data_IF_312509609616
#
_entry.id   IF_312509609616
#
_cell.length_a   1.000
_cell.length_b   1.000
_cell.length_c   1.000
_cell.angle_alpha   90.00
_cell.angle_beta   90.00
_cell.angle_gamma   90.00
#
_symmetry.space_group_name_H-M   'P 1'
#
loop_
_entity.id
_entity.type
_entity.pdbx_description
1 polymer ?
#
# COMPACT_ATOMS: atom_id res chain seq x y z
N UNK A 1 -14.45 9.31 -7.80
CA UNK A 1 -12.80 8.93 -7.61
C UNK A 1 -12.56 8.11 -7.30
N UNK A 2 -11.25 7.51 -7.09
CA UNK A 2 -10.72 6.14 -7.23
C UNK A 2 -11.69 5.48 -5.67
N UNK A 3 -12.26 6.32 -4.66
CA UNK A 3 -12.77 5.99 -3.43
C UNK A 3 -14.16 5.54 -3.67
N UNK A 4 -14.83 6.84 -4.44
CA UNK A 4 -16.39 5.94 -4.78
C UNK A 4 -16.18 5.42 -6.01
N UNK A 5 -15.47 5.06 -6.40
CA UNK A 5 -15.30 3.81 -7.15
C UNK A 5 -15.31 2.22 -7.15
N UNK A 6 -14.78 1.97 -5.77
CA UNK A 6 -14.64 0.51 -5.62
C UNK A 6 -16.50 0.65 -4.53
N UNK A 7 -16.60 1.26 -4.12
CA UNK A 7 -18.20 1.72 -3.16
C UNK A 7 -19.32 1.58 -4.29
N UNK A 8 -19.18 2.34 -5.62
CA UNK A 8 -20.32 2.31 -6.14
C UNK A 8 -20.10 0.85 -8.01
N UNK A 9 -18.61 0.35 -7.45
CA UNK A 9 -19.06 -0.99 -7.93
C UNK A 9 -19.46 -1.84 -6.92
N UNK A 10 -19.12 -2.18 -5.27
CA UNK A 10 -19.77 -2.93 -4.43
C UNK A 10 -21.33 -2.70 -4.55
N UNK A 11 -21.96 -1.58 -4.90
CA UNK A 11 -23.38 -1.09 -4.53
C UNK A 11 -23.83 -1.90 -6.06
N UNK A 12 -23.18 -1.63 -7.29
CA UNK A 12 -23.62 -2.07 -8.49
C UNK A 12 -23.38 -3.57 -8.44
N UNK A 13 -22.55 -4.49 -8.06
CA UNK A 13 -23.19 -5.70 -7.84
C UNK A 13 -24.17 -5.93 -6.53
N UNK A 14 -24.15 -5.68 -5.66
CA UNK A 14 -25.53 -5.78 -4.54
C UNK A 14 -26.36 -5.25 -5.05
N UNK A 15 -26.82 -4.67 -5.75
CA UNK A 15 -27.80 -4.35 -6.27
C UNK A 15 -28.18 -5.32 -8.05
N UNK A 16 -27.15 -6.02 -8.32
CA UNK A 16 -27.50 -6.75 -9.60
C UNK A 16 -27.04 -5.84 -10.61
N UNK A 17 -26.70 -4.91 -11.25
CA UNK A 17 -26.44 -3.75 -11.97
C UNK A 17 -25.35 -4.19 -12.77
N UNK A 18 -25.18 -4.96 -13.73
CA UNK A 18 -24.11 -5.43 -14.28
C UNK A 18 -23.89 -4.52 -15.45
N UNK A 19 -24.47 -3.35 -15.87
CA UNK A 19 -23.74 -2.65 -16.54
C UNK A 19 -22.47 -1.64 -16.00
N UNK A 20 -23.69 -0.82 -14.93
CA UNK A 20 -22.53 -0.04 -13.70
C UNK A 20 -21.72 -1.11 -13.04
N UNK A 21 -21.74 -2.06 -12.65
CA UNK A 21 -20.19 -2.88 -12.44
C UNK A 21 -19.15 -3.12 -13.57
N UNK A 22 -19.75 -3.06 -14.79
CA UNK A 22 -18.61 -3.69 -16.06
C UNK A 22 -17.90 -1.89 -16.26
N UNK A 23 -19.29 -0.61 -16.51
CA UNK A 23 -18.49 0.70 -16.64
C UNK A 23 -17.55 0.93 -15.28
N UNK A 24 -17.56 0.55 -14.00
CA UNK A 24 -16.84 1.15 -13.12
C UNK A 24 -16.02 0.86 -12.52
N UNK A 25 -15.98 -0.98 -13.03
CA UNK A 25 -14.61 -1.70 -13.49
C UNK A 25 -13.56 -1.34 -14.51
N UNK A 26 -14.39 -1.00 -15.42
CA UNK A 26 -13.51 -0.42 -16.82
C UNK A 26 -12.86 0.84 -16.25
N UNK A 27 -13.48 1.94 -14.97
CA UNK A 27 -13.09 2.97 -14.65
C UNK A 27 -11.90 2.25 -13.99
N UNK A 28 -11.54 2.11 -13.13
CA UNK A 28 -11.23 1.59 -12.15
C UNK A 28 -9.79 1.08 -12.61
N UNK A 29 -9.67 0.11 -14.07
CA UNK A 29 -8.48 -0.79 -14.95
C UNK A 29 -8.01 0.57 -15.81
N UNK A 30 -9.04 1.61 -16.27
CA UNK A 30 -8.10 2.37 -16.70
C UNK A 30 -7.34 3.63 -16.05
N UNK A 31 -8.08 3.76 -14.91
CA UNK A 31 -7.28 4.75 -13.86
C UNK A 31 -5.64 4.44 -13.19
N UNK A 32 -5.88 2.89 -12.50
CA UNK A 32 -5.00 2.36 -12.77
C UNK A 32 -3.80 1.89 -13.67
N UNK A 33 -4.28 1.99 -15.23
CA UNK A 33 -3.32 1.68 -16.15
C UNK A 33 -2.47 3.55 -16.47
N UNK A 34 -3.46 4.52 -16.22
CA UNK A 34 -3.18 5.81 -16.84
C UNK A 34 -2.27 6.07 -15.31
N UNK A 35 -2.69 6.21 -14.23
CA UNK A 35 -2.17 6.45 -13.07
C UNK A 35 -1.49 5.33 -12.09
N UNK A 36 -0.40 4.71 -12.01
CA UNK A 36 -0.11 3.54 -11.38
C UNK A 36 -0.51 3.96 -9.52
N UNK A 37 0.36 5.25 -9.84
CA UNK A 37 0.33 6.37 -8.54
C UNK A 37 -0.93 5.90 -7.42
N UNK A 38 -1.74 6.04 -7.85
CA UNK A 38 -3.47 6.05 -7.65
C UNK A 38 -3.68 4.76 -7.24
N UNK A 39 -2.74 3.59 -7.10
CA UNK A 39 -3.24 2.25 -6.14
C UNK A 39 -3.55 2.64 -5.35
N UNK A 40 -2.43 2.84 -4.10
CA UNK A 40 -2.74 2.79 -2.44
C UNK A 40 -4.74 3.33 -2.24
N UNK A 41 -4.81 4.17 -3.26
CA UNK A 41 -6.24 5.49 -2.91
C UNK A 41 -7.45 4.23 -3.09
N UNK A 42 -7.19 3.52 -3.75
CA UNK A 42 -8.24 2.33 -3.50
C UNK A 42 -8.12 1.11 -2.65
N UNK A 43 -7.21 1.01 -2.05
CA UNK A 43 -6.86 -0.18 -0.86
C UNK A 43 -7.79 -0.35 0.25
N UNK A 44 -8.19 1.12 1.22
CA UNK A 44 -9.23 1.22 2.21
C UNK A 44 -10.40 0.92 1.69
N UNK A 45 -11.04 1.56 0.79
CA UNK A 45 -12.47 0.64 0.52
C UNK A 45 -12.34 -0.89 -0.13
N UNK A 46 -11.27 -0.89 -0.90
CA UNK A 46 -11.13 -2.27 -1.34
C UNK A 46 -11.28 -3.45 -0.61
N UNK A 47 -10.61 -2.99 0.54
CA UNK A 47 -10.85 -3.68 2.51
C UNK A 47 -11.92 -3.83 2.62
N UNK A 48 -12.59 -2.72 2.84
CA UNK A 48 -14.04 -2.78 3.46
C UNK A 48 -15.09 -3.32 3.23
N UNK A 49 -14.68 -3.25 1.62
CA UNK A 49 -15.90 -4.11 0.70
C UNK A 49 -15.46 -5.32 0.46
N UNK A 50 -14.61 -5.85 0.44
CA UNK A 50 -13.96 -7.22 0.49
C UNK A 50 -13.57 -7.33 -1.27
N UNK A 51 -13.14 -6.38 -1.93
CA UNK A 51 -12.89 -6.22 -3.68
C UNK A 51 -11.94 -6.94 -3.89
N UNK A 52 -11.39 -7.86 -3.66
CA UNK A 52 -10.25 -8.74 -3.90
C UNK A 52 -9.53 -8.62 -5.24
N UNK A 53 -10.14 -8.45 -5.93
CA UNK A 53 -9.71 -8.22 -7.61
C UNK A 53 -9.02 -6.76 -7.42
N UNK A 54 -9.40 -5.37 -7.20
CA UNK A 54 -8.71 -4.53 -6.72
C UNK A 54 -7.92 -4.71 -5.84
N UNK A 55 -7.85 -4.96 -4.74
CA UNK A 55 -6.64 -4.98 -3.49
C UNK A 55 -5.60 -6.28 -3.91
N UNK A 56 -5.41 -7.05 -5.32
CA UNK A 56 -4.71 -7.56 -5.63
C UNK A 56 -4.10 -6.72 -6.55
N UNK A 57 -4.72 -6.22 -7.77
CA UNK A 57 -3.94 -5.24 -8.39
C UNK A 57 -3.61 -3.69 -7.67
N UNK A 58 -4.50 -3.55 -7.01
CA UNK A 58 -3.36 -2.29 -5.88
C UNK A 58 -2.22 -2.70 -5.33
N UNK A 59 -2.09 -3.56 -4.32
CA UNK A 59 -1.02 -4.60 -3.91
C UNK A 59 0.34 -4.55 -4.94
N UNK A 60 0.06 -5.03 -6.57
CA UNK A 60 0.79 -5.28 -7.48
C UNK A 60 1.57 -4.04 -7.61
N UNK A 61 0.40 -3.31 -8.07
CA UNK A 61 1.40 -1.91 -8.27
C UNK A 61 1.24 -1.03 -7.48
N UNK A 62 1.34 -1.42 -6.17
CA UNK A 62 1.99 -0.14 -4.98
C UNK A 62 3.63 -0.90 -4.75
N UNK A 63 3.61 -2.35 -5.20
CA UNK A 63 4.80 -2.92 -4.92
C UNK A 63 5.85 -2.34 -6.33
N UNK A 64 5.73 -2.78 -7.62
CA UNK A 64 5.89 -2.00 -8.54
C UNK A 64 6.29 -0.48 -8.58
N UNK A 65 5.49 0.09 -7.97
CA UNK A 65 5.67 1.26 -8.50
C UNK A 65 5.93 2.59 -6.75
N UNK A 66 6.10 1.67 -5.82
CA UNK A 66 6.56 1.74 -4.74
C UNK A 66 7.79 3.46 -5.03
N UNK A 67 8.84 3.52 -5.56
CA UNK A 67 9.20 4.20 -5.64
C UNK A 67 8.70 5.89 -6.09
N UNK A 68 8.07 5.68 -7.15
CA UNK A 68 7.16 6.91 -7.83
C UNK A 68 5.71 7.49 -6.65
N UNK A 69 5.46 6.41 -5.78
CA UNK A 69 4.25 7.02 -4.73
C UNK A 69 5.08 7.84 -3.92
N UNK A 70 4.19 8.93 -2.85
CA UNK A 70 4.65 9.49 -1.77
C UNK A 70 4.57 9.13 -0.72
N UNK A 71 5.48 9.26 0.24
CA UNK A 71 5.57 8.25 1.37
C UNK A 71 4.22 8.93 2.26
N UNK A 72 3.47 9.84 2.21
CA UNK A 72 2.46 10.54 2.94
C UNK A 72 1.14 9.38 2.61
N UNK A 73 1.18 8.94 1.20
CA UNK A 73 0.39 8.68 0.60
C UNK A 73 0.50 6.89 0.67
N UNK A 74 1.32 6.22 1.15
CA UNK A 74 1.70 5.10 1.94
C UNK A 74 1.77 4.86 3.28
N UNK A 75 1.82 6.37 4.57
CA UNK A 75 1.75 6.14 5.56
C UNK A 75 0.15 5.72 5.93
N UNK A 76 -0.71 6.14 5.54
CA UNK A 76 -2.04 6.24 5.01
C UNK A 76 -2.56 4.30 4.62
N UNK A 77 -1.87 3.74 4.52
CA UNK A 77 -2.30 2.63 4.06
C UNK A 77 -2.32 1.80 5.31
N UNK A 78 -3.49 1.21 5.52
CA UNK A 78 -3.34 -0.22 6.63
C UNK A 78 -2.07 -1.56 6.88
N UNK A 79 -1.67 -1.36 8.16
CA UNK A 79 -0.34 -2.03 8.10
C UNK A 79 -0.26 -3.52 7.72
N UNK A 80 -1.15 -3.76 7.87
CA UNK A 80 -1.41 -5.37 7.25
C UNK A 80 -0.94 -5.41 5.61
N UNK A 81 -1.94 -4.57 5.18
CA UNK A 81 -1.58 -4.62 3.51
C UNK A 81 -0.57 -4.26 3.05
N UNK A 82 0.44 -3.15 3.94
CA UNK A 82 1.89 -2.74 3.78
C UNK A 82 2.82 -4.00 4.11
N UNK A 83 2.59 -4.65 4.81
CA UNK A 83 3.25 -5.76 5.17
C UNK A 83 3.08 -6.65 4.32
N UNK A 84 1.99 -7.21 3.90
CA UNK A 84 1.41 -7.68 2.66
C UNK A 84 2.69 -7.77 0.86
N UNK A 85 2.24 -6.35 1.20
CA UNK A 85 3.39 -5.17 -0.22
C UNK A 85 4.88 -5.80 0.15
N UNK A 86 5.27 -5.74 1.07
CA UNK A 86 6.82 -6.05 0.97
C UNK A 86 7.36 -7.46 0.61
N UNK A 87 5.78 -8.41 1.13
CA UNK A 87 6.50 -9.87 1.12
C UNK A 87 6.27 -9.82 -0.56
N UNK A 88 5.47 -8.93 -1.14
CA UNK A 88 5.19 -9.49 -3.00
C UNK A 88 6.12 -9.88 -3.26
N UNK A 89 6.45 -10.06 -4.60
CA UNK A 89 7.37 -11.00 -5.54
C UNK A 89 7.42 -9.93 -6.59
N UNK A 90 6.34 -8.23 -6.48
CA UNK A 90 6.81 -7.35 -7.45
C UNK A 90 6.94 -6.21 -6.66
N UNK A 91 7.92 -6.32 -5.75
CA UNK A 91 8.70 -5.36 -5.26
C UNK A 91 9.57 -4.86 -5.78
N UNK A 92 10.18 -3.96 -6.01
CA UNK A 92 11.27 -3.32 -6.93
C UNK A 92 12.59 -3.77 -5.77
N UNK A 93 13.68 -4.40 -6.35
CA UNK A 93 14.55 -4.43 -5.04
C UNK A 93 15.25 -3.60 -4.52
N UNK A 94 16.47 -4.00 -3.86
CA UNK A 94 17.50 -3.24 -2.93
C UNK A 94 17.86 -2.40 -3.26
N UNK A 95 18.42 -1.99 -4.69
CA UNK A 95 18.31 -0.75 -5.36
C UNK A 95 17.45 0.98 -4.62
N UNK A 96 16.35 0.70 -3.61
CA UNK A 96 15.72 1.41 -2.81
C UNK A 96 15.45 1.69 -1.56
N UNK A 97 16.14 0.83 -1.62
CA UNK A 97 16.03 0.44 0.11
C UNK A 97 16.37 1.78 1.03
N UNK A 98 16.73 3.15 0.36
CA UNK A 98 16.47 4.23 1.29
C UNK A 98 15.18 4.99 1.12
N UNK A 99 14.80 4.74 -0.08
CA UNK A 99 12.62 5.04 -0.62
C UNK A 99 12.08 3.81 0.60
N UNK A 100 12.56 2.69 0.82
CA UNK A 100 11.72 1.97 1.20
C UNK A 100 12.24 2.30 2.78
N UNK A 101 13.04 2.69 3.28
CA UNK A 101 13.06 3.08 4.74
C UNK A 101 12.52 4.20 4.98
N UNK A 102 12.07 5.73 4.10
CA UNK A 102 11.52 6.36 4.71
C UNK A 102 10.22 5.93 4.24
N UNK A 103 9.34 5.59 3.69
CA UNK A 103 8.30 4.72 3.88
C UNK A 103 7.61 3.74 4.74
N UNK A 104 8.89 2.89 5.07
CA UNK A 104 8.66 2.20 6.61
C UNK A 104 8.60 3.27 8.01
N UNK A 105 9.67 4.13 7.94
CA UNK A 105 9.69 5.13 8.84
C UNK A 105 8.26 5.91 8.86
N UNK A 106 7.83 6.19 7.70
CA UNK A 106 6.37 6.99 7.38
C UNK A 106 4.67 6.55 7.97
N UNK A 107 4.55 4.86 7.67
CA UNK A 107 4.18 3.92 8.16
C UNK A 107 4.01 3.92 9.65
N UNK A 108 5.28 3.48 10.11
CA UNK A 108 5.44 3.53 11.94
C UNK A 108 5.54 4.35 12.03
N UNK A 109 5.42 5.74 12.16
CA UNK A 109 4.59 6.94 12.66
C UNK A 109 3.21 6.91 12.83
N UNK A 110 2.38 6.85 11.49
CA UNK A 110 1.13 6.92 11.55
C UNK A 110 0.18 5.43 12.73
N UNK A 111 1.03 4.45 12.36
CA UNK A 111 1.05 3.39 12.79
C UNK A 111 1.44 2.85 14.59
N UNK A 112 1.68 3.98 15.12
CA UNK A 112 3.11 3.75 16.30
C UNK A 112 2.56 3.36 17.55
N UNK A 113 1.16 2.89 17.45
CA UNK A 113 0.58 2.02 18.35
C UNK A 113 0.24 0.47 18.13
N UNK A 114 0.39 0.04 16.93
CA UNK A 114 0.91 -1.17 16.47
C UNK A 114 1.77 -1.67 15.91
N UNK A 115 3.16 -0.61 16.17
CA UNK A 115 4.08 -1.81 15.82
C UNK A 115 4.41 -2.05 16.77
N UNK A 116 4.83 -3.56 17.45
CA UNK A 116 5.64 -3.95 18.05
C UNK A 116 6.95 -4.94 17.65
N UNK A 117 7.75 -5.26 18.38
CA UNK A 117 8.80 -5.96 17.72
C UNK A 117 8.88 -6.35 16.96
N UNK A 118 7.76 -7.64 16.67
CA UNK A 118 8.33 -8.60 15.78
C UNK A 118 7.92 -7.98 14.04
N UNK A 119 6.90 -6.72 14.14
CA UNK A 119 6.43 -6.04 13.23
C UNK A 119 7.50 -5.10 12.58
N UNK A 120 8.13 -4.48 13.62
CA UNK A 120 9.86 -3.85 13.15
C UNK A 120 10.39 -4.64 12.77
N UNK A 121 11.26 -6.35 13.36
CA UNK A 121 11.94 -6.84 12.42
C UNK A 121 11.35 -7.50 10.73
N UNK A 122 10.48 -7.56 11.10
CA UNK A 122 9.41 -7.89 9.18
C UNK A 122 9.72 -6.89 8.39
N UNK A 123 9.46 -5.26 8.89
CA UNK A 123 9.43 -4.24 8.08
C UNK A 123 11.10 -3.70 7.80
N UNK A 124 11.81 -4.23 8.57
CA UNK A 124 13.17 -4.00 8.78
C UNK A 124 14.61 -5.53 8.09
N UNK A 125 13.27 -5.93 7.33
CA UNK A 125 14.44 -6.99 7.10
C UNK A 125 15.43 -6.74 6.13
N UNK A 126 16.63 -7.06 6.45
CA UNK A 126 17.94 -7.05 5.51
C UNK A 126 17.62 -7.01 4.44
N UNK A 127 17.29 -8.60 3.86
CA UNK A 127 16.98 -9.05 2.59
C UNK A 127 16.36 -7.96 1.70
N UNK A 128 15.00 -7.16 2.01
CA UNK A 128 14.07 -6.04 1.50
C UNK A 128 15.09 -4.89 1.54
N UNK A 129 15.64 -4.26 2.62
CA UNK A 129 16.25 -2.89 3.36
C UNK A 129 17.17 -3.47 4.03
N UNK A 130 18.68 -3.00 2.83
CA UNK A 130 20.01 -3.56 3.54
C UNK A 130 20.40 -2.45 3.94
N UNK A 131 20.05 -0.83 3.60
CA UNK A 131 20.39 0.28 3.95
C UNK A 131 19.15 1.05 4.50
N UNK A 132 19.43 2.40 5.13
CA UNK A 132 18.75 2.59 6.21
C UNK A 132 19.27 3.93 5.73
N UNK A 133 17.87 5.54 5.28
CA UNK A 133 18.39 6.35 4.99
C UNK A 133 18.20 7.43 6.33
N UNK A 134 19.76 7.90 6.16
CA UNK A 134 19.60 8.33 7.71
C UNK A 134 18.72 9.60 8.39
N UNK A 135 17.84 10.00 7.90
CA UNK A 135 16.58 10.66 8.28
C UNK A 135 15.07 9.83 8.62
N UNK A 136 15.42 8.42 8.04
CA UNK A 136 14.28 7.27 8.35
C UNK A 136 15.11 6.42 9.83
N UNK A 137 16.81 7.03 9.76
CA UNK A 137 17.12 5.65 10.82
C UNK A 137 17.12 5.82 11.83
N UNK A 138 17.10 7.57 12.71
CA UNK A 138 16.84 7.93 13.53
C UNK A 138 15.52 7.40 14.32
N UNK A 139 14.77 7.71 13.48
CA UNK A 139 12.94 7.42 14.18
C UNK A 139 12.97 5.92 14.33
N UNK A 140 13.01 5.43 13.31
CA UNK A 140 13.46 3.45 13.35
C UNK A 140 13.92 3.09 14.84
N UNK A 141 15.47 3.84 15.15
CA UNK A 141 16.06 3.29 16.34
C UNK A 141 15.55 3.90 17.55
N UNK A 142 14.60 4.44 17.48
CA UNK A 142 13.90 4.97 18.79
C UNK A 142 12.75 4.11 18.82
N UNK A 143 12.37 3.86 18.22
CA UNK A 143 11.27 2.52 17.96
C UNK A 143 11.67 1.57 18.23
N UNK A 144 13.04 0.71 18.26
CA UNK A 144 13.48 -0.19 18.56
C UNK A 144 13.67 -0.42 20.30
N UNK A 145 13.60 0.60 20.54
CA UNK A 145 14.44 0.31 22.28
C UNK A 145 13.15 0.50 22.88
N UNK A 146 12.14 0.59 22.36
CA UNK A 146 10.48 0.52 23.31
C UNK A 146 10.30 -1.11 23.61
#
# INVERSE_FOLDING_TARGET
TPKDAVVMRHLASYFGVKALYNDVGDFIRQDLTQRPTNAPLYVADAILYHDEKVLEAAKSLCAQKFNEIKSEVMAELPLQFFRDMLSSPNLIGEENSDILSRHVAAVCRNHANEIDHNVMIELTDHEIMPTIASDAALYLMQLSNV
#
